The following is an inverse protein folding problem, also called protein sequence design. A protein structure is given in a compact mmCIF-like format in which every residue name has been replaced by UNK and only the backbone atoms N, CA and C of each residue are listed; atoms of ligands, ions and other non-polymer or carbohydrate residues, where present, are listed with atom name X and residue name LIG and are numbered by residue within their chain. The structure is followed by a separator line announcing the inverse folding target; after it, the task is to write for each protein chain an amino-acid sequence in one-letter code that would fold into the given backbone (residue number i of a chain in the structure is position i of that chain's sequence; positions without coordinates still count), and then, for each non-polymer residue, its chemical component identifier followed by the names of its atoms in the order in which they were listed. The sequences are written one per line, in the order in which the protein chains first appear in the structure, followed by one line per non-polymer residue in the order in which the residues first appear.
data_IF_294709322740
#
_entry.id   IF_294709322740
#
_cell.length_a   1.000
_cell.length_b   1.000
_cell.length_c   1.000
_cell.angle_alpha   90.00
_cell.angle_beta   90.00
_cell.angle_gamma   90.00
#
_symmetry.space_group_name_H-M   'P 1'
#
loop_
_entity.id
_entity.type
_entity.pdbx_description
1 polymer ?
#
# COMPACT_ATOMS: atom_id res chain seq x y z
N UNK A 1 -29.84 28.40 35.43
CA UNK A 1 -29.52 26.96 34.68
C UNK A 1 -28.66 27.66 33.70
N UNK A 2 -27.54 27.75 32.99
CA UNK A 2 -26.93 28.25 31.94
C UNK A 2 -27.26 26.47 31.06
N UNK A 3 -27.76 27.39 30.10
CA UNK A 3 -28.23 26.22 29.25
C UNK A 3 -27.00 25.89 28.43
N UNK A 4 -26.63 24.41 28.32
CA UNK A 4 -25.53 24.17 27.56
C UNK A 4 -25.92 24.12 25.97
N UNK A 5 -25.28 24.60 24.99
CA UNK A 5 -25.07 24.99 23.61
C UNK A 5 -25.00 23.16 22.99
N UNK A 6 -25.64 22.50 22.34
CA UNK A 6 -24.95 21.61 21.46
C UNK A 6 -23.77 21.96 20.69
N UNK A 7 -22.74 21.03 20.72
CA UNK A 7 -21.94 21.04 19.99
C UNK A 7 -22.13 20.59 18.48
N UNK A 8 -21.62 21.13 18.00
CA UNK A 8 -21.52 20.92 16.06
C UNK A 8 -21.23 19.31 15.84
N UNK A 9 -22.28 19.06 15.47
CA UNK A 9 -21.88 17.63 14.89
C UNK A 9 -20.78 17.67 13.95
N UNK A 10 -19.68 16.80 14.23
CA UNK A 10 -18.47 16.79 13.00
C UNK A 10 -19.14 16.58 11.59
N UNK A 11 -19.19 17.70 10.87
CA UNK A 11 -19.11 17.08 9.30
C UNK A 11 -18.13 16.02 8.74
N UNK A 12 -18.62 15.29 7.96
CA UNK A 12 -18.07 14.36 7.51
C UNK A 12 -16.59 14.80 6.98
N UNK A 13 -15.16 14.12 6.90
CA UNK A 13 -14.09 14.77 6.54
C UNK A 13 -14.25 14.87 5.10
N UNK A 14 -12.99 15.93 4.14
CA UNK A 14 -13.50 15.98 2.95
C UNK A 14 -13.10 14.84 2.62
N UNK A 15 -13.49 14.46 1.26
CA UNK A 15 -12.86 13.49 0.06
C UNK A 15 -11.13 13.33 0.08
N UNK A 16 -10.82 12.31 0.57
CA UNK A 16 -9.18 12.05 0.74
C UNK A 16 -8.59 12.44 -1.44
N UNK A 17 -7.84 13.83 -1.15
CA UNK A 17 -7.35 13.57 -2.89
C UNK A 17 -6.75 13.00 -3.51
N UNK A 18 -6.10 11.91 -2.80
CA UNK A 18 -5.73 10.47 -3.09
C UNK A 18 -5.86 9.18 -3.27
N UNK A 19 -7.91 9.94 -3.21
CA UNK A 19 -8.32 8.54 -3.24
C UNK A 19 -8.49 6.99 -4.88
N UNK A 20 -7.76 7.92 -5.82
CA UNK A 20 -7.26 7.15 -6.70
C UNK A 20 -6.21 6.34 -6.91
N UNK A 21 -5.34 6.27 -6.22
CA UNK A 21 -4.18 6.01 -6.00
C UNK A 21 -4.31 4.33 -5.59
N UNK A 22 -5.31 4.32 -4.97
CA UNK A 22 -5.74 2.50 -4.58
C UNK A 22 -5.99 1.66 -5.97
N UNK A 23 -6.70 2.40 -6.67
CA UNK A 23 -6.87 1.68 -8.16
C UNK A 23 -6.00 1.43 -8.96
N UNK A 24 -4.52 1.96 -8.55
CA UNK A 24 -3.43 2.12 -9.81
C UNK A 24 -2.82 0.53 -9.56
N UNK A 25 -2.20 0.32 -10.34
CA UNK A 25 -1.47 -1.00 -11.06
C UNK A 25 0.11 -0.72 -10.21
N UNK A 26 1.23 -1.40 -10.13
CA UNK A 26 2.13 -1.50 -9.51
C UNK A 26 2.83 -0.36 -10.50
N UNK A 27 3.31 -0.86 -11.33
CA UNK A 27 4.10 -0.15 -12.63
C UNK A 27 3.74 1.37 -12.57
N UNK A 28 2.03 1.58 -12.90
CA UNK A 28 1.66 2.65 -12.61
C UNK A 28 1.84 3.58 -11.86
N UNK A 29 1.58 3.15 -10.52
CA UNK A 29 1.88 3.86 -9.12
C UNK A 29 3.36 4.13 -9.20
N UNK A 30 4.23 3.13 -9.97
CA UNK A 30 5.86 3.44 -9.02
C UNK A 30 6.20 4.56 -10.59
N UNK A 31 5.61 4.90 -11.65
CA UNK A 31 6.33 5.55 -12.51
C UNK A 31 5.32 7.05 -11.66
N UNK A 32 4.58 7.22 -11.45
CA UNK A 32 4.19 8.64 -11.02
C UNK A 32 4.71 9.01 -9.53
N UNK A 33 4.78 8.39 -8.76
CA UNK A 33 6.10 7.93 -7.47
C UNK A 33 7.30 8.87 -7.89
N UNK A 34 7.53 7.90 -9.00
CA UNK A 34 9.19 8.78 -9.68
C UNK A 34 8.35 10.20 -9.89
N UNK A 35 8.22 10.35 -10.67
CA UNK A 35 7.35 11.69 -11.30
C UNK A 35 7.32 12.85 -9.87
N UNK A 36 6.65 12.10 -9.27
CA UNK A 36 6.73 13.31 -7.89
C UNK A 36 7.54 13.74 -6.93
N UNK A 37 8.76 12.44 -6.97
CA UNK A 37 9.77 13.07 -6.62
C UNK A 37 10.93 13.74 -7.45
N UNK A 38 10.78 13.44 -8.84
CA UNK A 38 11.49 14.44 -9.76
C UNK A 38 10.90 15.48 -9.72
N UNK A 39 9.90 15.88 -9.03
CA UNK A 39 8.80 17.32 -8.97
C UNK A 39 9.64 18.09 -7.57
N UNK A 40 9.54 17.44 -6.70
CA UNK A 40 9.78 17.40 -5.19
C UNK A 40 11.59 18.02 -5.17
N UNK A 41 12.06 17.30 -5.76
CA UNK A 41 13.75 17.64 -6.08
C UNK A 41 14.39 18.66 -7.07
N UNK A 42 13.13 19.12 -8.21
CA UNK A 42 13.51 20.27 -8.46
C UNK A 42 13.23 21.79 -7.77
N UNK A 43 12.12 21.42 -6.74
CA UNK A 43 12.59 22.55 -5.82
C UNK A 43 12.15 23.89 -6.29
N UNK A 44 10.87 24.10 -7.41
CA UNK A 44 10.05 25.16 -8.28
C UNK A 44 8.95 24.93 -7.52
N UNK A 45 8.52 24.30 -6.49
CA UNK A 45 7.03 24.27 -6.03
C UNK A 45 7.21 25.12 -5.32
N UNK A 46 5.68 25.40 -4.85
CA UNK A 46 5.55 26.27 -3.58
C UNK A 46 5.12 25.61 -2.40
N UNK A 47 5.07 25.76 -1.13
CA UNK A 47 4.47 24.89 -0.13
C UNK A 47 3.52 23.81 0.27
N UNK A 48 2.55 24.83 0.09
CA UNK A 48 1.47 24.16 -0.18
C UNK A 48 1.57 22.85 -1.30
N UNK A 49 1.97 23.40 -3.06
CA UNK A 49 2.02 22.21 -3.62
C UNK A 49 3.24 21.49 -3.31
N UNK A 50 4.32 21.53 -2.27
CA UNK A 50 5.30 20.74 -1.81
C UNK A 50 4.72 19.63 -0.64
N UNK A 51 3.61 20.07 -0.35
CA UNK A 51 2.94 18.94 0.82
C UNK A 51 2.04 18.66 0.07
N UNK A 52 1.53 18.71 -1.01
CA UNK A 52 0.12 17.78 -1.72
C UNK A 52 1.35 16.97 -2.87
N UNK A 53 2.58 17.22 -2.65
CA UNK A 53 3.43 16.60 -3.77
C UNK A 53 3.43 15.11 -2.91
N UNK A 54 3.86 15.88 -1.34
CA UNK A 54 4.55 14.50 -0.64
C UNK A 54 3.65 13.77 0.02
N UNK A 55 1.88 14.11 0.17
CA UNK A 55 0.97 13.31 0.99
C UNK A 55 0.49 12.54 -1.00
N UNK A 56 0.53 13.07 -2.25
CA UNK A 56 0.86 11.70 -2.82
C UNK A 56 1.74 11.05 -2.82
N UNK A 57 2.97 11.52 -2.93
CA UNK A 57 3.95 10.02 -2.46
C UNK A 57 3.97 9.48 -2.10
N UNK A 58 3.49 9.53 -0.65
CA UNK A 58 3.42 8.59 0.71
C UNK A 58 2.06 7.71 0.03
N UNK A 59 1.24 7.87 -0.55
CA UNK A 59 0.17 7.10 -1.00
C UNK A 59 0.38 6.77 -2.17
N UNK A 60 1.39 6.52 -3.47
CA UNK A 60 1.82 6.02 -3.80
C UNK A 60 3.06 5.17 -3.46
N UNK A 61 3.56 5.02 -2.21
CA UNK A 61 4.65 4.10 -2.19
C UNK A 61 4.27 3.28 -0.96
N UNK A 62 2.64 3.30 -0.11
CA UNK A 62 2.22 2.56 0.32
C UNK A 62 1.39 1.54 -0.58
N UNK A 63 1.22 2.27 -1.69
CA UNK A 63 0.40 1.48 -2.63
C UNK A 63 1.28 0.27 -3.52
N UNK A 64 2.73 1.01 -3.65
CA UNK A 64 3.98 -0.06 -4.15
C UNK A 64 4.26 -1.02 -3.17
N UNK A 65 3.85 -0.58 -2.07
CA UNK A 65 4.61 -1.54 -0.71
C UNK A 65 3.42 -2.55 -1.05
N UNK A 66 2.36 -2.53 -0.75
CA UNK A 66 0.90 -3.45 -1.24
C UNK A 66 0.99 -4.37 -2.10
N UNK A 67 1.63 -4.18 -3.06
CA UNK A 67 1.99 -4.63 -4.03
C UNK A 67 3.09 -5.64 -4.16
N UNK A 68 4.41 -5.43 -3.29
CA UNK A 68 5.40 -6.17 -3.65
C UNK A 68 4.97 -7.25 -2.13
N UNK A 69 4.13 -6.90 -0.95
CA UNK A 69 3.76 -7.70 0.13
C UNK A 69 2.87 -8.78 -0.62
N UNK A 70 1.96 -8.70 -1.14
CA UNK A 70 0.81 -9.37 -1.88
C UNK A 70 1.91 -10.51 -3.07
N UNK A 71 2.87 -9.74 -3.37
CA UNK A 71 4.22 -10.88 -4.18
C UNK A 71 4.59 -11.55 -3.57
N UNK A 72 5.43 -11.43 -2.12
CA UNK A 72 5.64 -11.56 -1.34
C UNK A 72 5.20 -12.98 -0.71
N UNK A 73 4.34 -13.05 -0.15
CA UNK A 73 2.92 -13.61 0.59
C UNK A 73 3.12 -14.91 -0.30
N UNK A 74 2.51 -14.56 -1.98
CA UNK A 74 2.33 -16.00 -2.69
C UNK A 74 3.39 -16.87 -2.66
N UNK A 75 4.75 -16.06 -3.10
CA UNK A 75 5.95 -16.69 -2.99
C UNK A 75 6.24 -17.80 -1.62
N UNK A 76 5.95 -17.27 -0.46
CA UNK A 76 5.99 -17.76 0.73
C UNK A 76 5.38 -18.83 0.34
N UNK A 77 3.69 -18.34 -0.09
CA UNK A 77 2.54 -19.82 0.05
C UNK A 77 3.37 -21.19 -0.67
N UNK A 78 3.49 -20.48 -2.20
CA UNK A 78 4.01 -21.56 -3.10
C UNK A 78 5.30 -22.36 -2.23
N UNK A 79 6.44 -21.71 -1.22
CA UNK A 79 7.40 -22.26 -0.76
C UNK A 79 6.95 -23.48 0.05
N UNK A 80 5.86 -23.20 0.99
CA UNK A 80 5.32 -23.76 1.97
C UNK A 80 4.59 -24.76 1.58
N UNK A 81 3.98 -24.74 0.51
CA UNK A 81 3.40 -25.93 -0.25
C UNK A 81 4.37 -26.65 -0.24
N UNK A 82 5.45 -26.41 -1.43
CA UNK A 82 6.88 -27.34 -2.03
C UNK A 82 7.08 -28.20 -1.16
N UNK A 83 7.44 -27.11 0.28
CA UNK A 83 8.15 -28.10 1.60
C UNK A 83 7.47 -29.50 1.82
N UNK A 84 5.99 -28.96 2.62
CA UNK A 84 5.07 -29.71 2.52
C UNK A 84 4.63 -31.14 1.82
N UNK A 85 4.91 -31.13 0.37
CA UNK A 85 4.92 -32.30 -0.52
C UNK A 85 6.02 -32.90 -0.43
N UNK A 86 7.61 -32.95 0.00
CA UNK A 86 8.47 -33.33 0.03
C UNK A 86 8.82 -34.52 1.21
N UNK A 87 7.79 -33.62 2.76
CA UNK A 87 7.83 -34.63 3.88
C UNK A 87 6.89 -35.67 3.67
N UNK A 88 5.91 -36.18 2.42
CA UNK A 88 5.33 -37.26 2.51
C UNK A 88 5.99 -38.23 1.49
N UNK A 89 6.71 -38.65 1.43
CA UNK A 89 7.63 -40.28 1.45
C UNK A 89 7.07 -40.89 2.30
N UNK A 90 6.02 -42.16 1.89
CA UNK A 90 5.66 -42.91 2.89
C UNK A 90 6.87 -43.91 2.68
N UNK A 91 7.35 -44.29 3.54
CA UNK A 91 7.82 -45.57 3.30
C UNK A 91 7.00 -46.77 3.15
N UNK A 92 7.17 -47.11 1.81
CA UNK A 92 6.59 -48.08 1.56
C UNK A 92 6.91 -49.09 1.95
N UNK A 93 6.22 -50.37 2.90
CA UNK A 93 6.14 -51.43 3.53
C UNK A 93 6.58 -52.63 1.93
N UNK A 94 7.83 -53.48 2.25
CA UNK A 94 8.39 -54.03 1.84
C UNK A 94 9.98 -54.69 2.06
N UNK A 95 10.13 -55.83 2.53
CA UNK A 95 10.01 -57.03 2.42
C UNK A 95 10.45 -57.86 3.86
N UNK A 96 9.80 -58.53 4.04
CA UNK A 96 10.43 -60.30 4.46
C UNK A 96 10.64 -60.47 6.30
#
# INVERSE_FOLDING_TARGET
MPKSSPSPASAPPPPDPNADVATLGYEEARDELVAVVARLEAGAATLEESLALWERGEALATRCQEWLDGARERLTAVRDTAVRGTSESPDDEETR
#
